data_IF_662713917477
#
_entry.id   IF_662713917477
#
_cell.length_a   1.000
_cell.length_b   1.000
_cell.length_c   1.000
_cell.angle_alpha   90.00
_cell.angle_beta   90.00
_cell.angle_gamma   90.00
#
_symmetry.space_group_name_H-M   'P 1'
#
loop_
_entity.id
_entity.type
_entity.pdbx_description
1 polymer ?
#
# COMPACT_ATOMS: atom_id res chain seq x y z
N UNK A 1 30.20 22.90 6.86
CA UNK A 1 28.72 23.30 6.89
C UNK A 1 27.47 22.47 6.36
N UNK A 2 27.96 22.23 5.10
CA UNK A 2 26.55 21.20 4.04
C UNK A 2 27.04 19.42 4.97
N UNK A 3 28.21 19.34 5.11
CA UNK A 3 28.47 17.91 6.02
C UNK A 3 27.13 17.79 6.85
N UNK A 4 27.86 18.69 7.92
CA UNK A 4 27.00 18.47 9.12
C UNK A 4 25.77 18.77 9.20
N UNK A 5 25.24 19.48 8.17
CA UNK A 5 23.52 19.36 8.11
C UNK A 5 22.75 18.35 7.32
N UNK A 6 23.69 17.48 6.53
CA UNK A 6 23.08 16.47 5.90
C UNK A 6 23.17 15.40 6.80
N UNK A 7 24.23 15.21 7.62
CA UNK A 7 24.10 14.09 8.94
C UNK A 7 22.87 14.45 9.72
N UNK A 8 22.18 15.86 9.91
CA UNK A 8 21.38 16.25 10.69
C UNK A 8 20.14 15.59 10.09
N UNK A 9 19.96 15.75 8.62
CA UNK A 9 18.65 15.44 8.29
C UNK A 9 18.85 13.75 8.21
N UNK A 10 20.02 13.21 7.96
CA UNK A 10 20.08 11.91 8.06
C UNK A 10 20.03 10.75 9.22
N UNK A 11 20.24 12.06 10.55
CA UNK A 11 19.86 11.65 11.60
C UNK A 11 18.61 11.56 12.14
N UNK A 12 17.85 12.84 11.36
CA UNK A 12 16.41 12.63 11.74
C UNK A 12 15.47 11.59 11.13
N UNK A 13 16.15 10.97 9.83
CA UNK A 13 15.03 10.19 9.11
C UNK A 13 15.54 9.25 9.73
N UNK A 14 16.54 8.54 10.23
CA UNK A 14 17.28 7.55 10.83
C UNK A 14 16.68 7.20 12.24
N UNK A 15 16.27 8.35 13.34
CA UNK A 15 15.42 8.13 14.43
C UNK A 15 13.82 8.14 14.25
N UNK A 16 13.40 8.49 12.98
CA UNK A 16 11.57 8.77 13.49
C UNK A 16 11.37 8.28 11.93
N UNK A 17 12.19 7.87 11.04
CA UNK A 17 11.58 6.79 9.58
C UNK A 17 12.79 6.15 9.49
N UNK A 18 13.17 4.94 10.34
CA UNK A 18 14.06 4.10 10.09
C UNK A 18 13.79 3.19 8.80
N UNK A 19 14.63 2.66 8.14
CA UNK A 19 14.31 2.19 6.55
C UNK A 19 13.32 2.48 5.45
N UNK A 20 13.02 3.62 5.58
CA UNK A 20 12.00 4.61 5.02
C UNK A 20 13.01 4.96 3.63
N UNK A 21 12.47 4.59 2.28
CA UNK A 21 13.16 5.20 1.23
C UNK A 21 11.81 6.27 0.91
N UNK A 22 12.31 7.36 0.46
CA UNK A 22 11.52 8.23 -0.15
C UNK A 22 10.86 7.79 -1.68
N UNK A 23 10.12 7.40 -2.00
CA UNK A 23 9.62 7.10 -3.17
C UNK A 23 7.53 7.70 -3.29
N UNK A 24 7.45 7.42 -4.49
CA UNK A 24 6.25 7.61 -4.57
C UNK A 24 5.28 6.29 -3.69
N UNK A 25 4.12 6.61 -3.32
CA UNK A 25 3.46 5.60 -2.48
C UNK A 25 3.76 5.56 -1.47
N UNK A 26 4.28 7.08 -0.79
CA UNK A 26 4.56 6.83 0.87
C UNK A 26 3.49 6.32 1.78
N UNK A 27 2.14 6.17 1.22
CA UNK A 27 1.14 5.70 2.01
C UNK A 27 1.56 3.75 2.77
N UNK A 28 1.92 3.38 1.63
CA UNK A 28 2.55 1.61 2.03
C UNK A 28 3.59 1.43 2.26
N UNK A 29 4.33 2.13 2.49
CA UNK A 29 5.81 2.32 2.93
C UNK A 29 6.10 2.95 4.50
N UNK A 30 4.92 3.06 5.38
CA UNK A 30 5.00 3.73 6.63
C UNK A 30 3.36 3.27 7.19
N UNK A 31 3.48 2.98 8.43
CA UNK A 31 2.56 2.12 8.90
C UNK A 31 1.28 3.07 9.30
N UNK A 32 2.30 4.67 9.44
CA UNK A 32 1.07 5.22 10.19
C UNK A 32 0.67 6.58 8.83
N UNK A 33 0.16 6.11 8.08
CA UNK A 33 0.00 7.15 7.01
C UNK A 33 -1.58 7.91 6.83
N UNK A 34 -2.17 8.91 6.06
CA UNK A 34 -3.18 9.10 5.45
C UNK A 34 -3.73 9.43 4.22
N UNK A 35 -3.67 8.58 2.92
CA UNK A 35 -4.00 8.51 1.81
C UNK A 35 -4.92 9.67 1.40
N UNK A 36 -5.10 10.64 0.71
CA UNK A 36 -6.28 11.74 0.45
C UNK A 36 -6.45 11.72 -1.00
N UNK A 37 -7.59 12.16 -1.15
CA UNK A 37 -8.02 12.21 -2.65
C UNK A 37 -7.92 13.30 -2.96
N UNK A 38 -7.30 13.97 -4.34
CA UNK A 38 -7.05 15.32 -4.54
C UNK A 38 -8.29 15.63 -5.55
N UNK A 39 -8.20 14.56 -6.68
CA UNK A 39 -8.92 14.96 -7.52
C UNK A 39 -10.48 13.85 -7.64
N UNK A 40 -11.09 14.57 -7.44
CA UNK A 40 -13.13 14.05 -7.49
C UNK A 40 -13.15 14.06 -8.37
N UNK A 41 -14.27 13.40 -9.29
CA UNK A 41 -15.00 13.35 -10.16
C UNK A 41 -14.26 13.45 -11.61
N UNK A 42 -13.16 13.22 -11.78
CA UNK A 42 -12.39 13.36 -13.31
C UNK A 42 -13.15 12.72 -14.09
N UNK A 43 -12.93 13.52 -15.38
CA UNK A 43 -14.02 13.63 -16.41
C UNK A 43 -12.78 13.87 -17.54
N UNK A 44 -12.21 13.34 -18.73
CA UNK A 44 -11.04 13.30 -19.82
C UNK A 44 -11.38 15.17 -20.46
N UNK A 45 -12.48 15.56 -20.06
CA UNK A 45 -13.15 17.35 -20.69
C UNK A 45 -12.14 17.99 -19.59
N UNK A 46 -11.86 17.79 -18.39
CA UNK A 46 -11.44 18.51 -17.41
C UNK A 46 -9.79 18.88 -17.05
N UNK A 47 -8.85 17.79 -17.93
CA UNK A 47 -7.56 18.11 -18.18
C UNK A 47 -7.06 19.29 -18.96
N UNK A 48 -7.30 20.45 -18.47
CA UNK A 48 -6.74 21.56 -19.37
C UNK A 48 -6.54 22.53 -18.00
N UNK A 49 -5.93 23.35 -18.50
CA UNK A 49 -5.24 24.75 -17.46
C UNK A 49 -7.01 25.88 -17.29
N UNK A 50 -6.66 25.92 -16.03
CA UNK A 50 -7.75 26.86 -15.04
C UNK A 50 -8.94 25.86 -15.12
N UNK A 51 -9.33 24.72 -15.23
CA UNK A 51 -10.35 24.14 -15.24
C UNK A 51 -10.98 24.22 -14.16
N UNK A 52 -12.11 23.85 -14.02
CA UNK A 52 -12.65 23.86 -12.45
C UNK A 52 -12.23 22.96 -11.47
N UNK A 53 -12.06 21.31 -12.05
CA UNK A 53 -11.58 19.99 -11.37
C UNK A 53 -10.03 20.54 -10.99
N UNK A 54 -9.12 21.58 -11.92
CA UNK A 54 -7.55 21.13 -11.35
C UNK A 54 -7.45 22.43 -9.75
N UNK A 55 -9.07 23.55 -10.11
CA UNK A 55 -8.69 24.45 -9.16
C UNK A 55 -9.23 24.00 -8.00
N UNK A 56 -10.17 22.82 -7.96
CA UNK A 56 -10.40 22.00 -6.99
C UNK A 56 -9.16 21.21 -6.16
N UNK A 57 -8.42 20.76 -6.92
CA UNK A 57 -7.07 19.52 -6.64
C UNK A 57 -6.36 20.70 -5.76
N UNK A 58 -6.03 21.64 -6.74
CA UNK A 58 -5.10 22.65 -5.90
C UNK A 58 -5.30 23.39 -4.61
N UNK A 59 -6.65 23.29 -4.18
CA UNK A 59 -7.43 23.65 -3.28
C UNK A 59 -7.34 22.89 -2.41
N UNK A 60 -7.31 21.74 -2.18
CA UNK A 60 -7.44 20.54 -1.29
C UNK A 60 -6.10 20.34 -1.07
N UNK A 61 -5.17 20.35 -1.98
CA UNK A 61 -3.76 20.16 -1.73
C UNK A 61 -3.02 21.14 -1.32
N UNK A 62 -3.43 22.22 -1.10
CA UNK A 62 -3.02 23.96 -0.33
C UNK A 62 -3.44 23.39 0.64
N UNK A 63 -4.76 23.13 1.28
CA UNK A 63 -5.18 23.05 2.31
C UNK A 63 -4.95 22.27 3.34
N UNK A 64 -4.68 20.82 2.70
CA UNK A 64 -3.73 19.93 3.52
C UNK A 64 -2.41 20.12 3.84
N UNK A 65 -1.97 20.93 2.97
CA UNK A 65 -0.53 21.63 3.27
C UNK A 65 -0.59 22.60 4.52
N UNK A 66 -1.30 23.49 4.34
CA UNK A 66 -0.78 24.28 5.40
C UNK A 66 -1.91 24.01 7.04
N UNK A 67 -2.81 22.97 6.93
CA UNK A 67 -3.02 22.65 7.69
C UNK A 67 -1.94 21.38 8.35
N UNK A 68 -1.12 20.59 8.33
CA UNK A 68 -0.43 19.92 8.09
C UNK A 68 0.92 20.74 8.40
N UNK A 69 1.20 21.85 8.16
CA UNK A 69 2.42 22.68 8.36
C UNK A 69 2.08 24.16 9.08
N UNK A 70 2.87 24.33 10.19
CA UNK A 70 2.46 25.63 10.83
C UNK A 70 3.56 26.57 9.88
N UNK A 71 3.13 27.97 10.04
CA UNK A 71 4.43 29.16 9.28
C UNK A 71 5.79 28.79 10.27
N UNK A 72 5.64 28.73 11.33
CA UNK A 72 7.21 28.14 11.94
C UNK A 72 7.42 26.75 11.76
N UNK A 73 7.35 26.12 11.52
CA UNK A 73 7.57 24.70 11.22
C UNK A 73 8.72 24.77 11.05
N UNK A 74 10.05 23.91 10.75
CA UNK A 74 11.00 23.51 9.93
C UNK A 74 10.89 22.52 9.48
N UNK A 75 10.83 22.51 8.08
CA UNK A 75 10.83 21.76 7.01
C UNK A 75 12.35 21.67 6.04
N UNK A 76 12.59 20.05 5.34
CA UNK A 76 12.84 19.70 4.08
C UNK A 76 12.22 19.52 3.27
N UNK A 77 12.76 20.08 2.15
CA UNK A 77 12.10 19.76 0.86
C UNK A 77 12.95 18.78 0.01
N UNK A 78 12.66 17.52 -0.49
CA UNK A 78 13.64 16.59 -0.62
C UNK A 78 13.35 15.92 -2.07
N UNK A 79 13.79 16.18 -2.79
CA UNK A 79 14.06 15.33 -4.40
C UNK A 79 15.40 14.88 -4.36
N UNK A 80 14.98 13.39 -5.39
CA UNK A 80 16.09 13.16 -5.80
C UNK A 80 16.21 13.02 -7.09
N UNK A 81 17.32 12.69 -7.68
CA UNK A 81 17.22 12.83 -9.30
C UNK A 81 18.15 11.52 -9.88
N UNK A 82 17.55 10.59 -10.98
CA UNK A 82 18.03 9.28 -10.99
C UNK A 82 19.26 9.86 -11.85
N UNK A 83 20.55 9.45 -11.66
CA UNK A 83 21.26 9.57 -13.27
C UNK A 83 21.98 8.40 -13.74
N UNK A 84 21.49 8.04 -15.53
CA UNK A 84 21.68 7.43 -15.88
C UNK A 84 23.03 7.00 -16.94
N UNK A 85 24.08 8.53 -16.46
CA UNK A 85 25.09 9.22 -16.85
C UNK A 85 24.96 10.22 -17.35
N UNK A 86 23.90 10.85 -17.47
CA UNK A 86 24.12 12.03 -18.40
C UNK A 86 23.76 13.43 -17.44
N UNK A 87 23.87 13.63 -16.06
CA UNK A 87 23.60 14.31 -14.84
C UNK A 87 24.06 15.87 -15.33
N UNK A 88 25.22 16.06 -16.24
CA UNK A 88 25.39 17.06 -16.52
C UNK A 88 24.59 18.29 -17.68
N UNK A 89 22.98 17.47 -18.23
CA UNK A 89 21.65 17.98 -18.57
C UNK A 89 21.00 18.13 -17.29
N UNK A 90 21.01 17.59 -16.74
CA UNK A 90 19.64 17.35 -15.67
C UNK A 90 20.47 18.55 -14.81
N UNK A 91 20.95 18.54 -13.99
CA UNK A 91 21.43 19.75 -12.68
C UNK A 91 20.55 21.29 -13.03
N UNK A 92 20.82 21.55 -13.75
CA UNK A 92 19.91 22.80 -14.31
C UNK A 92 19.02 23.49 -14.05
N UNK A 93 17.88 22.70 -13.45
CA UNK A 93 16.55 22.60 -12.99
C UNK A 93 15.79 21.87 -12.28
N UNK A 94 16.82 22.35 -10.96
CA UNK A 94 15.94 21.79 -10.04
C UNK A 94 14.41 22.18 -9.45
N UNK A 95 13.25 21.70 -9.34
CA UNK A 95 12.28 22.26 -9.52
C UNK A 95 11.93 22.99 -8.03
N UNK A 96 12.38 22.62 -6.91
CA UNK A 96 12.53 23.33 -5.85
C UNK A 96 13.09 24.74 -5.68
N UNK A 97 14.11 24.75 -6.74
CA UNK A 97 15.05 26.08 -6.73
C UNK A 97 13.75 26.98 -7.37
N UNK A 98 13.42 27.04 -7.59
CA UNK A 98 12.23 28.11 -8.76
C UNK A 98 11.07 28.68 -7.66
N UNK A 99 10.59 27.69 -6.49
CA UNK A 99 10.36 28.31 -5.62
C UNK A 99 10.42 28.50 -3.98
N UNK A 100 11.86 28.90 -4.27
CA UNK A 100 12.53 29.32 -2.99
C UNK A 100 11.90 31.40 -3.04
N UNK A 101 11.26 31.73 -2.13
CA UNK A 101 11.29 33.25 -1.91
C UNK A 101 12.52 34.32 -2.05
N UNK A 102 13.78 33.66 -1.30
CA UNK A 102 14.73 33.99 -1.70
C UNK A 102 15.99 33.56 -2.30
N UNK A 103 17.06 34.15 -2.70
CA UNK A 103 17.93 33.50 -3.50
C UNK A 103 19.06 33.16 -2.53
N UNK A 104 19.20 33.59 -0.89
CA UNK A 104 19.95 33.19 -0.43
C UNK A 104 19.81 31.78 0.38
N UNK A 105 18.52 31.05 -0.13
CA UNK A 105 18.17 29.63 0.70
C UNK A 105 19.02 28.55 -0.24
N UNK A 106 19.54 29.05 -1.66
CA UNK A 106 20.44 27.92 -2.55
C UNK A 106 21.42 27.62 -1.72
N UNK A 107 22.14 28.47 -0.63
CA UNK A 107 23.00 28.79 -0.09
C UNK A 107 22.88 27.17 0.87
N UNK A 108 21.75 27.01 1.51
CA UNK A 108 21.45 26.00 2.28
C UNK A 108 21.23 24.64 1.21
N UNK A 109 20.94 24.44 0.27
CA UNK A 109 20.87 23.51 -0.57
C UNK A 109 21.93 22.63 -0.21
N UNK A 110 21.69 21.13 0.36
CA UNK A 110 22.55 20.16 0.46
C UNK A 110 22.25 18.78 -0.71
N UNK A 111 23.48 18.70 -1.64
CA UNK A 111 23.54 17.76 -2.23
C UNK A 111 24.29 16.44 -1.82
N UNK A 112 23.91 15.13 -1.97
CA UNK A 112 24.76 14.10 -1.70
C UNK A 112 24.22 13.17 -3.00
N UNK A 113 25.68 12.27 -2.98
CA UNK A 113 24.83 10.81 -4.18
C UNK A 113 24.68 9.77 -3.24
N UNK A 114 23.73 8.81 -3.50
CA UNK A 114 23.15 8.03 -3.23
C UNK A 114 23.19 6.35 -4.14
N UNK A 115 23.19 5.28 -3.49
CA UNK A 115 22.82 4.35 -4.49
C UNK A 115 21.42 4.49 -5.03
N UNK A 116 21.53 4.15 -6.34
CA UNK A 116 20.10 4.09 -7.32
C UNK A 116 18.64 3.45 -6.10
N UNK A 117 17.75 4.75 -6.21
CA UNK A 117 16.21 4.80 -4.92
C UNK A 117 15.62 3.28 -5.22
N UNK A 118 15.94 2.80 -6.66
CA UNK A 118 15.01 2.00 -6.19
C UNK A 118 15.86 0.58 -7.18
N UNK A 119 16.34 -0.38 -6.21
CA UNK A 119 17.31 -1.36 -6.82
C UNK A 119 16.97 -2.20 -7.70
N UNK A 120 15.41 -2.65 -7.86
CA UNK A 120 15.49 -3.21 -8.59
C UNK A 120 15.23 -3.22 -9.93
N UNK A 121 15.23 -1.83 -10.45
CA UNK A 121 15.43 -1.44 -11.62
C UNK A 121 16.75 -1.38 -12.34
N UNK A 122 18.20 -1.43 -11.21
CA UNK A 122 19.30 -1.33 -11.55
C UNK A 122 20.20 -3.23 -11.06
N UNK A 123 19.52 -3.54 -11.98
CA UNK A 123 20.57 -5.04 -11.90
C UNK A 123 22.11 -4.94 -12.02
N UNK A 124 22.70 -4.32 -12.83
CA UNK A 124 23.48 -3.76 -13.33
C UNK A 124 24.56 -2.93 -12.48
N UNK A 125 23.54 -2.93 -11.55
CA UNK A 125 24.85 -2.01 -10.64
C UNK A 125 24.87 -0.46 -10.99
N UNK A 126 25.02 -0.29 -12.28
CA UNK A 126 25.34 0.92 -13.30
C UNK A 126 24.62 2.22 -12.92
N UNK A 127 23.50 2.34 -12.05
CA UNK A 127 22.89 4.01 -11.83
C UNK A 127 22.74 4.15 -10.18
N UNK A 128 22.84 5.60 -10.28
CA UNK A 128 22.88 6.38 -9.17
C UNK A 128 22.16 7.21 -9.00
N UNK A 129 21.62 8.14 -7.64
CA UNK A 129 20.68 9.11 -7.47
C UNK A 129 21.66 10.22 -6.91
N UNK A 130 20.94 11.25 -6.94
CA UNK A 130 21.13 12.32 -6.69
C UNK A 130 19.80 13.21 -5.36
N UNK A 131 20.42 13.02 -3.81
CA UNK A 131 19.42 13.15 -3.25
C UNK A 131 19.83 14.95 -2.90
N UNK A 132 19.05 15.90 -3.03
CA UNK A 132 19.04 17.10 -3.13
C UNK A 132 18.18 17.50 -1.41
N UNK A 133 18.17 17.93 -0.71
CA UNK A 133 17.49 18.52 0.63
C UNK A 133 18.09 19.86 0.92
N UNK A 134 16.43 21.01 1.14
CA UNK A 134 16.48 22.16 1.10
C UNK A 134 16.04 22.70 2.76
N UNK A 135 16.79 22.46 3.78
CA UNK A 135 16.43 22.96 4.86
C UNK A 135 15.26 24.54 4.44
N UNK A 136 14.60 24.31 5.14
CA UNK A 136 13.75 26.04 4.87
C UNK A 136 12.67 26.28 6.13
N UNK A 137 11.94 27.13 6.58
CA UNK A 137 10.60 26.98 6.80
C UNK A 137 9.25 27.50 6.06
N UNK A 138 8.15 27.07 6.50
CA UNK A 138 6.71 27.36 5.54
C UNK A 138 7.04 28.69 4.53
N UNK A 139 7.21 29.88 5.38
CA UNK A 139 7.26 31.01 4.58
C UNK A 139 8.55 31.39 3.87
N UNK A 140 9.27 30.18 3.82
CA UNK A 140 10.78 30.58 2.94
C UNK A 140 10.28 30.18 1.43
N UNK A 141 9.53 29.51 1.39
CA UNK A 141 8.85 28.43 -0.05
C UNK A 141 7.73 28.94 -0.39
N UNK A 142 7.65 29.47 -2.02
CA UNK A 142 6.50 28.86 -2.47
C UNK A 142 5.97 28.07 -2.72
N UNK A 143 5.06 27.39 -1.72
CA UNK A 143 4.11 26.09 -1.33
C UNK A 143 3.42 26.06 -2.23
N UNK A 144 2.17 27.17 -2.48
CA UNK A 144 1.02 27.00 -3.46
C UNK A 144 1.63 26.83 -5.02
N UNK A 145 2.78 27.70 -5.14
CA UNK A 145 2.87 27.32 -6.93
C UNK A 145 3.90 25.85 -6.56
N UNK A 146 4.59 25.43 -6.07
CA UNK A 146 5.19 24.09 -6.05
C UNK A 146 4.13 23.13 -6.43
N UNK A 147 3.00 23.09 -4.69
CA UNK A 147 1.88 22.13 -5.38
C UNK A 147 1.59 22.05 -6.75
N UNK A 148 1.10 23.28 -7.08
CA UNK A 148 0.50 23.01 -8.57
C UNK A 148 1.28 22.33 -9.17
N UNK A 149 2.77 22.35 -9.30
CA UNK A 149 3.55 21.69 -10.10
C UNK A 149 3.33 20.57 -9.71
N UNK A 150 3.65 19.93 -9.03
CA UNK A 150 3.37 18.98 -8.58
C UNK A 150 1.72 18.24 -8.68
N UNK A 151 0.68 18.58 -8.55
CA UNK A 151 -0.43 18.44 -9.12
C UNK A 151 -0.55 18.25 -10.85
N UNK A 152 0.27 19.17 -11.51
CA UNK A 152 0.21 19.02 -12.79
C UNK A 152 1.17 18.11 -13.66
N UNK A 153 1.43 16.97 -13.04
CA UNK A 153 2.80 15.97 -13.29
C UNK A 153 2.07 15.37 -14.60
N UNK A 154 1.10 14.74 -14.44
CA UNK A 154 0.33 14.12 -15.88
C UNK A 154 -0.61 14.92 -17.04
N UNK A 155 -0.93 16.24 -16.28
CA UNK A 155 -1.72 17.34 -17.49
C UNK A 155 -0.76 17.59 -18.86
N UNK A 156 0.41 17.08 -19.25
CA UNK A 156 1.18 17.27 -20.19
C UNK A 156 1.17 18.48 -20.42
N UNK A 157 0.99 20.01 -19.41
CA UNK A 157 1.26 21.34 -19.42
C UNK A 157 2.85 21.22 -19.77
N UNK A 158 3.42 22.06 -20.72
CA UNK A 158 4.77 22.62 -21.02
C UNK A 158 5.87 22.61 -19.69
N UNK A 159 6.80 22.01 -19.82
CA UNK A 159 7.90 21.99 -18.99
C UNK A 159 8.02 22.04 -17.76
N UNK A 160 7.24 21.38 -16.94
CA UNK A 160 7.27 20.22 -15.90
C UNK A 160 8.57 19.20 -16.23
N UNK A 161 9.55 19.58 -15.60
CA UNK A 161 11.24 18.40 -15.43
C UNK A 161 10.21 18.10 -13.73
N UNK A 162 9.52 16.53 -14.01
CA UNK A 162 9.13 16.16 -12.88
C UNK A 162 10.14 15.80 -12.30
N UNK A 163 9.99 16.06 -10.69
CA UNK A 163 11.34 15.78 -9.98
C UNK A 163 10.11 15.25 -8.77
N UNK A 164 9.89 13.98 -7.98
CA UNK A 164 9.40 13.55 -6.73
C UNK A 164 9.72 14.62 -5.66
N UNK A 165 9.01 15.40 -5.07
CA UNK A 165 9.20 15.95 -3.95
C UNK A 165 8.34 15.61 -2.54
N UNK A 166 9.14 15.55 -1.75
CA UNK A 166 9.26 15.00 -0.14
C UNK A 166 9.09 16.31 0.04
N UNK A 167 8.22 16.60 1.36
CA UNK A 167 8.09 17.52 2.21
C UNK A 167 8.35 17.11 3.92
N UNK A 168 9.53 16.98 4.51
CA UNK A 168 9.30 16.30 5.76
C UNK A 168 9.44 17.58 6.94
N UNK A 169 8.25 17.77 7.34
CA UNK A 169 8.30 18.28 8.68
C UNK A 169 9.11 17.69 10.07
N UNK A 170 10.11 18.83 10.23
CA UNK A 170 10.95 18.37 11.10
C UNK A 170 10.40 18.29 12.60
N UNK A 171 9.37 19.32 12.66
CA UNK A 171 8.76 20.26 13.69
C UNK A 171 7.98 19.05 14.39
N UNK A 172 6.48 18.32 13.21
CA UNK A 172 5.95 17.63 13.47
C UNK A 172 6.20 16.07 13.67
N UNK A 173 7.07 15.79 13.16
CA UNK A 173 7.92 14.57 12.94
C UNK A 173 6.96 13.83 11.57
N UNK A 174 6.67 14.41 10.44
CA UNK A 174 5.67 14.07 9.41
C UNK A 174 6.08 13.93 7.71
N UNK A 175 6.24 13.66 7.26
CA UNK A 175 6.18 13.43 5.73
C UNK A 175 5.31 13.63 4.71
N UNK A 176 5.05 15.08 3.76
CA UNK A 176 4.04 15.14 3.23
C UNK A 176 4.36 14.88 1.41
N UNK A 177 3.58 14.21 0.36
CA UNK A 177 3.95 13.77 -0.68
C UNK A 177 2.60 14.26 -1.83
N UNK A 178 2.61 14.98 -2.76
CA UNK A 178 1.46 15.15 -3.33
C UNK A 178 1.95 13.87 -4.95
N UNK A 179 1.07 13.50 -5.35
CA UNK A 179 1.82 12.32 -6.36
C UNK A 179 1.58 13.21 -7.65
N UNK A 180 0.23 13.30 -7.81
CA UNK A 180 -0.22 14.13 -9.19
C UNK A 180 -1.81 14.85 -8.76
N UNK A 181 -2.53 15.03 -9.70
CA UNK A 181 -3.70 15.82 -9.15
C UNK A 181 -4.67 14.54 -8.35
N UNK A 182 -4.45 13.41 -8.61
CA UNK A 182 -5.32 12.16 -8.07
C UNK A 182 -5.34 12.52 -6.45
N UNK A 183 -3.62 12.51 -6.04
CA UNK A 183 -3.86 11.50 -4.51
C UNK A 183 -2.74 12.67 -3.76
N UNK A 184 -2.57 12.29 -2.55
CA UNK A 184 -1.46 13.56 -1.85
C UNK A 184 -1.35 12.08 -0.41
N UNK A 185 -0.04 11.50 -0.04
CA UNK A 185 0.27 11.17 1.21
C UNK A 185 0.65 12.28 2.16
N UNK A 186 0.21 11.72 3.58
CA UNK A 186 0.59 12.05 5.08
C UNK A 186 1.20 11.10 5.46
N UNK A 187 2.64 10.72 6.20
CA UNK A 187 3.00 9.88 7.04
C UNK A 187 3.44 10.58 8.42
N UNK A 188 3.63 10.01 9.44
CA UNK A 188 3.92 10.26 10.49
C UNK A 188 4.44 9.41 11.45
N UNK A 189 5.66 10.26 12.06
CA UNK A 189 6.21 8.94 13.58
C UNK A 189 5.10 8.61 14.43
N UNK A 190 4.02 9.21 14.89
CA UNK A 190 3.07 8.84 15.71
C UNK A 190 1.71 9.13 15.25
N UNK A 191 0.68 8.33 15.78
CA UNK A 191 -1.13 8.62 15.13
C UNK A 191 -1.28 9.85 15.63
N UNK A 192 -0.90 10.31 16.94
CA UNK A 192 -1.21 11.87 17.73
C UNK A 192 -0.98 12.88 16.44
N UNK A 193 0.28 12.96 16.05
CA UNK A 193 0.88 13.95 14.92
C UNK A 193 0.12 14.29 13.97
N UNK A 194 -0.87 13.17 13.34
CA UNK A 194 -1.88 13.58 12.11
C UNK A 194 -3.32 13.25 12.65
N UNK A 195 -3.41 12.69 13.96
CA UNK A 195 -4.99 12.82 14.17
C UNK A 195 -5.83 13.98 14.20
N UNK A 196 -5.28 15.16 14.34
CA UNK A 196 -6.16 16.44 13.69
C UNK A 196 -6.21 16.58 12.26
N UNK A 197 -5.58 15.67 11.36
CA UNK A 197 -5.50 15.41 9.87
C UNK A 197 -6.89 14.55 9.31
N UNK A 198 -6.52 13.56 10.40
CA UNK A 198 -7.60 12.52 10.35
C UNK A 198 -9.11 13.20 10.33
N UNK A 199 -9.40 13.19 11.53
CA UNK A 199 -10.73 14.27 12.11
C UNK A 199 -11.35 15.40 11.00
N UNK A 200 -10.33 16.16 10.65
CA UNK A 200 -10.47 17.34 9.90
C UNK A 200 -10.85 17.49 8.86
N UNK A 201 -10.43 16.46 7.98
CA UNK A 201 -10.66 15.84 6.62
C UNK A 201 -10.73 14.66 6.32
N UNK A 202 -11.44 13.92 7.26
CA UNK A 202 -11.93 12.42 6.92
C UNK A 202 -12.99 12.52 6.14
N UNK A 203 -13.31 13.38 4.99
CA UNK A 203 -14.63 13.13 4.42
C UNK A 203 -13.22 13.12 2.65
N UNK A 204 -11.94 13.82 2.59
CA UNK A 204 -10.90 13.97 2.05
C UNK A 204 -10.11 12.62 1.36
N UNK A 205 -10.24 11.53 2.70
CA UNK A 205 -9.55 10.20 2.79
C UNK A 205 -10.13 9.24 1.47
N UNK A 206 -8.89 8.61 0.73
CA UNK A 206 -9.47 7.45 -0.49
C UNK A 206 -10.34 6.63 0.18
N UNK A 207 -11.27 6.28 -0.53
CA UNK A 207 -12.42 5.42 -0.20
C UNK A 207 -11.82 3.85 0.22
N UNK A 208 -10.60 3.88 -0.74
CA UNK A 208 -10.12 2.34 -0.92
C UNK A 208 -9.28 1.52 -0.28
N UNK A 209 -8.81 3.68 0.43
CA UNK A 209 -7.73 2.88 1.87
C UNK A 209 -7.98 3.22 2.96
N UNK A 210 -9.67 3.73 2.49
CA UNK A 210 -10.16 4.34 4.46
C UNK A 210 -9.97 2.86 5.59
N UNK A 211 -10.30 1.42 5.03
CA UNK A 211 -10.15 0.62 6.44
C UNK A 211 -9.06 0.60 6.82
N UNK A 212 -8.01 0.67 5.98
CA UNK A 212 -6.54 0.70 6.74
C UNK A 212 -6.22 2.01 7.44
N UNK A 213 -6.69 2.35 7.18
CA UNK A 213 -6.77 3.92 8.07
C UNK A 213 -7.30 3.99 9.04
N UNK A 214 -8.53 3.80 9.12
CA UNK A 214 -9.01 3.52 10.36
C UNK A 214 -9.09 2.55 11.41
N UNK A 215 -8.29 1.71 10.72
CA UNK A 215 -7.45 0.39 11.80
C UNK A 215 -6.49 1.43 12.89
N UNK A 216 -5.90 2.64 12.08
CA UNK A 216 -4.54 2.99 12.70
C UNK A 216 -5.08 4.00 13.89
N UNK A 217 -5.96 5.03 13.34
CA UNK A 217 -6.62 5.69 13.87
C UNK A 217 -7.38 5.44 15.04
N UNK A 218 -8.30 4.47 14.78
CA UNK A 218 -9.39 3.66 16.23
C UNK A 218 -8.74 2.63 17.37
N UNK A 219 -7.37 2.42 16.79
CA UNK A 219 -6.79 1.95 17.91
C UNK A 219 -6.51 0.36 18.12
N UNK A 220 -6.47 0.17 16.74
CA UNK A 220 -6.13 -1.98 17.02
C UNK A 220 -6.90 -3.00 17.86
N UNK A 221 -8.26 -2.20 18.23
CA UNK A 221 -9.62 -3.11 18.38
C UNK A 221 -9.82 -3.17 17.35
N UNK A 222 -9.83 -4.62 16.44
CA UNK A 222 -10.30 -5.04 15.64
C UNK A 222 -11.91 -4.29 15.15
N UNK A 223 -11.87 -2.86 14.78
CA UNK A 223 -13.64 -2.53 14.84
C UNK A 223 -14.18 -3.74 13.56
N UNK A 224 -14.59 -4.44 13.55
CA UNK A 224 -15.35 -5.05 12.76
C UNK A 224 -15.81 -4.26 11.89
N UNK A 225 -15.71 -4.18 10.33
CA UNK A 225 -16.14 -3.26 9.17
C UNK A 225 -17.91 -3.36 9.38
N UNK A 226 -18.54 -2.00 9.50
CA UNK A 226 -19.77 -1.32 9.97
C UNK A 226 -20.66 -1.35 8.44
N UNK A 227 -21.54 -2.30 9.05
CA UNK A 227 -22.49 -2.77 7.86
C UNK A 227 -23.98 -2.08 7.62
N UNK A 228 -24.34 -1.60 7.01
CA UNK A 228 -26.36 -1.24 7.40
C UNK A 228 -26.90 -2.84 7.22
N UNK A 229 -27.70 -3.04 7.98
CA UNK A 229 -28.79 -4.15 7.44
C UNK A 229 -29.39 -4.33 5.96
N UNK A 230 -29.56 -2.84 5.78
CA UNK A 230 -29.91 -2.70 4.02
C UNK A 230 -28.98 -3.01 2.87
N UNK A 231 -27.94 -3.97 3.43
CA UNK A 231 -26.59 -3.52 2.73
C UNK A 231 -26.40 -5.08 2.83
N UNK A 232 -26.81 -6.26 3.31
CA UNK A 232 -26.92 -7.15 3.85
C UNK A 232 -28.38 -8.17 3.61
N UNK A 233 -28.75 -8.36 2.35
CA UNK A 233 -30.35 -8.28 2.05
C UNK A 233 -30.17 -9.70 1.72
N UNK A 234 -29.63 -10.62 0.85
CA UNK A 234 -29.57 -11.76 0.27
C UNK A 234 -27.82 -12.19 0.91
N UNK A 235 -27.27 -13.65 0.23
CA UNK A 235 -26.36 -14.07 0.21
C UNK A 235 -25.19 -13.78 -0.43
N UNK A 236 -25.68 -12.99 -1.73
CA UNK A 236 -24.36 -12.44 -2.49
C UNK A 236 -24.04 -11.36 -1.92
N UNK A 237 -25.17 -10.37 -1.32
CA UNK A 237 -24.56 -9.08 -0.24
C UNK A 237 -23.68 -9.93 0.94
N UNK A 238 -23.92 -10.86 1.42
CA UNK A 238 -23.02 -11.36 2.71
C UNK A 238 -21.70 -11.97 2.14
N UNK A 239 -21.60 -12.46 1.20
CA UNK A 239 -20.47 -13.14 0.40
C UNK A 239 -19.69 -11.75 0.28
N UNK A 240 -20.40 -11.13 -0.30
CA UNK A 240 -18.98 -9.85 -0.81
C UNK A 240 -18.72 -8.87 0.35
N UNK A 241 -19.66 -8.72 1.52
CA UNK A 241 -19.41 -8.02 2.63
C UNK A 241 -18.03 -9.01 3.26
N UNK A 242 -18.48 -10.16 3.08
CA UNK A 242 -17.65 -11.00 4.03
C UNK A 242 -15.79 -11.23 3.99
N UNK A 243 -15.34 -11.38 1.98
CA UNK A 243 -14.88 -11.42 1.39
C UNK A 243 -14.12 -9.86 1.62
N UNK A 244 -14.88 -8.49 1.35
CA UNK A 244 -14.58 -7.19 2.11
C UNK A 244 -13.63 -7.15 3.27
N UNK A 245 -14.34 -7.56 4.11
CA UNK A 245 -13.78 -7.78 5.61
C UNK A 245 -12.59 -8.73 5.53
N UNK A 246 -12.30 -9.42 5.20
CA UNK A 246 -10.84 -10.68 5.23
C UNK A 246 -10.23 -9.64 4.30
N UNK A 247 -10.56 -9.10 3.34
CA UNK A 247 -9.44 -8.68 2.42
C UNK A 247 -8.54 -7.17 2.81
N UNK A 248 -9.41 -6.73 3.86
CA UNK A 248 -8.73 -5.70 4.60
C UNK A 248 -8.06 -5.45 5.71
N UNK A 249 -8.12 -7.12 6.03
CA UNK A 249 -6.96 -7.30 7.10
C UNK A 249 -5.44 -7.77 6.92
N UNK A 250 -4.44 -7.83 7.20
CA UNK A 250 -3.35 -8.07 7.45
C UNK A 250 -3.68 -9.85 8.04
N UNK A 251 -2.82 -10.58 7.35
CA UNK A 251 -3.10 -12.06 7.54
C UNK A 251 -1.34 -12.30 8.03
N UNK A 252 -1.30 -12.99 9.45
CA UNK A 252 -2.06 -13.16 10.14
C UNK A 252 -2.93 -12.02 10.93
N UNK A 253 -4.33 -11.66 10.96
CA UNK A 253 -4.86 -10.74 11.34
C UNK A 253 -4.89 -10.02 13.08
N UNK A 254 -4.65 -11.39 13.45
CA UNK A 254 -4.97 -11.35 15.00
C UNK A 254 -6.37 -12.40 15.73
N UNK A 255 -7.28 -11.95 15.03
CA UNK A 255 -8.52 -12.31 14.36
C UNK A 255 -8.55 -13.86 14.31
N UNK A 256 -8.96 -14.75 15.31
CA UNK A 256 -8.96 -16.08 14.39
C UNK A 256 -10.06 -16.48 13.35
N UNK A 257 -11.25 -15.46 13.73
CA UNK A 257 -12.60 -15.84 12.82
C UNK A 257 -12.05 -15.16 11.23
N UNK A 258 -11.39 -14.56 11.59
CA UNK A 258 -11.17 -13.44 10.66
C UNK A 258 -9.69 -14.21 9.54
N UNK A 259 -8.58 -15.01 10.04
CA UNK A 259 -7.23 -15.84 9.84
C UNK A 259 -8.28 -17.01 9.10
N UNK A 260 -8.98 -17.72 10.17
CA UNK A 260 -10.17 -18.73 9.22
C UNK A 260 -10.41 -18.58 8.08
N UNK A 261 -11.28 -17.66 7.80
CA UNK A 261 -12.28 -16.97 6.66
C UNK A 261 -11.19 -16.32 5.30
N UNK A 262 -10.10 -15.92 5.88
CA UNK A 262 -8.76 -15.91 4.95
C UNK A 262 -8.37 -17.18 4.67
N UNK A 263 -8.25 -18.06 4.72
CA UNK A 263 -7.83 -19.67 4.85
C UNK A 263 -8.57 -20.21 3.86
N UNK A 264 -9.81 -20.05 4.48
CA UNK A 264 -10.84 -20.98 3.55
C UNK A 264 -11.11 -20.44 2.28
N UNK A 265 -11.48 -18.81 2.24
CA UNK A 265 -11.90 -17.73 0.96
C UNK A 265 -10.62 -17.97 0.24
N UNK A 266 -9.32 -18.21 0.29
CA UNK A 266 -8.28 -18.63 -0.49
C UNK A 266 -8.10 -19.77 -0.86
N UNK A 267 -8.42 -20.66 0.00
CA UNK A 267 -8.49 -22.09 -0.67
C UNK A 267 -9.16 -22.37 -1.76
N UNK A 268 -10.82 -21.71 -1.99
CA UNK A 268 -11.74 -21.60 -2.84
C UNK A 268 -11.35 -20.98 -4.02
N UNK A 269 -11.06 -19.52 -3.68
CA UNK A 269 -10.57 -19.27 -4.82
C UNK A 269 -9.51 -19.20 -5.77
N UNK A 270 -8.21 -19.80 -5.51
CA UNK A 270 -7.52 -20.45 -5.98
C UNK A 270 -7.35 -21.82 -6.40
N UNK A 271 -8.06 -22.29 -6.25
CA UNK A 271 -8.67 -23.53 -6.69
C UNK A 271 -9.54 -23.36 -7.83
N UNK A 272 -10.53 -22.60 -7.88
CA UNK A 272 -11.39 -22.41 -8.88
C UNK A 272 -11.01 -21.24 -10.04
N UNK A 273 -9.52 -21.04 -9.81
CA UNK A 273 -8.34 -20.49 -10.73
C UNK A 273 -7.75 -21.09 -11.65
N UNK A 274 -7.07 -21.69 -10.57
CA UNK A 274 -5.58 -22.06 -11.28
C UNK A 274 -5.32 -23.57 -10.63
N UNK A 275 -5.70 -23.91 -9.60
CA UNK A 275 -5.80 -25.32 -9.01
C UNK A 275 -4.79 -25.08 -7.77
N UNK A 276 -4.07 -26.33 -7.54
CA UNK A 276 -3.63 -26.60 -6.21
C UNK A 276 -1.95 -25.77 -6.58
N UNK A 277 -1.69 -25.68 -8.16
CA UNK A 277 -0.32 -24.85 -8.37
C UNK A 277 -0.55 -23.83 -8.07
N UNK A 278 -1.54 -22.56 -8.14
CA UNK A 278 -1.82 -21.20 -7.80
C UNK A 278 -1.94 -21.18 -6.27
N UNK A 279 -2.41 -22.28 -5.56
CA UNK A 279 -2.59 -22.53 -4.17
C UNK A 279 -1.40 -22.00 -4.11
N UNK A 280 -0.74 -22.72 -3.88
CA UNK A 280 0.80 -23.10 -3.08
C UNK A 280 1.36 -21.56 -3.60
N UNK A 281 1.35 -21.15 -5.15
CA UNK A 281 2.19 -20.08 -4.98
C UNK A 281 1.72 -18.56 -4.04
N UNK A 282 0.54 -19.22 -3.20
CA UNK A 282 0.28 -18.26 -2.06
C UNK A 282 0.21 -18.76 -0.80
N UNK A 283 0.44 -19.62 -0.78
CA UNK A 283 0.67 -20.75 0.74
C UNK A 283 1.52 -20.70 1.20
N UNK A 284 2.81 -20.79 0.37
CA UNK A 284 4.19 -21.18 0.46
C UNK A 284 5.16 -20.81 1.50
N UNK A 285 4.05 -19.38 1.55
CA UNK A 285 5.77 -18.41 2.97
C UNK A 285 4.71 -19.11 3.95
N UNK A 286 3.49 -19.28 4.19
CA UNK A 286 2.87 -19.65 5.26
C UNK A 286 3.52 -21.02 5.82
N UNK A 287 3.31 -21.93 4.88
CA UNK A 287 4.12 -23.26 4.87
C UNK A 287 5.54 -23.54 5.33
N UNK A 288 6.22 -22.64 4.92
CA UNK A 288 7.47 -22.49 5.37
C UNK A 288 7.90 -21.63 6.46
N UNK A 289 6.82 -21.08 6.84
CA UNK A 289 6.96 -20.70 8.36
C UNK A 289 6.31 -21.27 9.33
N UNK A 290 5.50 -22.26 9.11
CA UNK A 290 4.52 -23.00 10.29
C UNK A 290 4.78 -24.70 10.27
N UNK A 291 5.21 -24.84 9.08
CA UNK A 291 5.38 -26.63 8.21
C UNK A 291 4.12 -26.95 7.79
N UNK A 292 4.69 -27.91 6.90
CA UNK A 292 2.99 -28.39 5.79
C UNK A 292 2.15 -29.14 7.01
N UNK A 293 2.43 -29.77 7.74
CA UNK A 293 1.83 -30.43 8.72
C UNK A 293 0.77 -29.67 9.65
N UNK A 294 1.33 -28.55 10.04
CA UNK A 294 0.31 -27.35 10.72
C UNK A 294 -0.76 -27.13 9.78
N UNK A 295 -0.05 -26.28 8.50
CA UNK A 295 -1.33 -25.84 7.70
C UNK A 295 -2.28 -26.63 6.99
N UNK A 296 -1.66 -27.62 7.03
CA UNK A 296 -2.95 -28.92 6.45
C UNK A 296 -3.70 -29.55 7.14
N UNK A 297 -3.17 -29.17 9.10
CA UNK A 297 -4.08 -29.76 10.12
C UNK A 297 -5.09 -28.25 10.20
N UNK A 298 -4.90 -27.09 10.08
CA UNK A 298 -5.73 -26.11 10.24
C UNK A 298 -6.30 -26.28 8.68
N UNK A 299 -5.72 -26.38 7.51
CA UNK A 299 -6.73 -25.76 6.48
C UNK A 299 -7.90 -27.36 6.31
N UNK A 300 -8.04 -28.34 6.52
CA UNK A 300 -8.62 -29.68 6.88
C UNK A 300 -9.43 -29.93 8.21
N UNK A 301 -9.29 -29.05 9.51
CA UNK A 301 -10.42 -28.68 10.39
C UNK A 301 -10.96 -28.03 9.90
N UNK A 302 -10.75 -26.52 9.54
CA UNK A 302 -11.99 -25.46 8.30
C UNK A 302 -12.83 -26.12 7.51
N UNK A 303 -12.21 -26.80 6.48
CA UNK A 303 -13.03 -27.90 5.57
C UNK A 303 -13.99 -28.37 6.15
N UNK A 304 -13.87 -29.55 7.05
CA UNK A 304 -14.36 -30.33 8.32
C UNK A 304 -15.58 -29.55 8.97
N UNK A 305 -15.24 -28.64 9.50
CA UNK A 305 -16.38 -27.43 10.22
C UNK A 305 -17.25 -27.10 9.18
N UNK A 306 -16.79 -26.83 7.61
CA UNK A 306 -18.36 -26.30 7.24
C UNK A 306 -18.82 -27.33 6.51
N UNK A 307 -18.84 -28.65 7.04
CA UNK A 307 -18.83 -30.25 6.04
C UNK A 307 -18.81 -30.40 4.77
N UNK A 308 -17.64 -30.05 4.67
CA UNK A 308 -16.99 -30.14 3.45
C UNK A 308 -15.77 -31.35 3.53
N UNK A 309 -16.03 -32.37 4.45
CA UNK A 309 -15.00 -33.19 4.47
C UNK A 309 -14.38 -34.07 3.49
N UNK A 310 -15.22 -34.32 2.26
CA UNK A 310 -14.34 -34.43 1.39
C UNK A 310 -13.11 -33.90 0.25
N UNK A 311 -13.32 -32.74 0.37
CA UNK A 311 -12.52 -31.58 -0.05
C UNK A 311 -11.40 -31.68 1.07
N UNK A 312 -11.64 -31.81 2.54
CA UNK A 312 -10.21 -32.03 3.45
C UNK A 312 -9.65 -33.46 3.09
N UNK A 313 -10.45 -34.60 2.46
CA UNK A 313 -9.77 -35.68 2.34
C UNK A 313 -8.92 -35.97 0.94
N UNK A 314 -9.15 -34.71 0.34
CA UNK A 314 -8.44 -34.28 -1.16
C UNK A 314 -6.96 -33.70 -0.96
N UNK A 315 -7.11 -32.96 0.45
CA UNK A 315 -5.84 -31.67 0.94
C UNK A 315 -5.07 -33.05 1.48
N UNK A 316 -5.62 -34.13 2.26
CA UNK A 316 -4.54 -35.09 3.35
C UNK A 316 -4.17 -35.99 2.01
N UNK A 317 -4.74 -36.41 1.40
CA UNK A 317 -4.33 -37.15 0.13
C UNK A 317 -2.94 -36.79 -0.81
N UNK A 318 -3.17 -35.72 -1.40
CA UNK A 318 -2.06 -35.12 -2.03
C UNK A 318 -1.40 -33.63 -1.56
N UNK A 319 -1.66 -32.81 -0.72
CA UNK A 319 -1.15 -31.39 -0.59
C UNK A 319 0.21 -31.77 0.33
N UNK A 320 0.23 -32.80 0.60
CA UNK A 320 1.96 -33.08 1.20
C UNK A 320 2.66 -33.38 0.00
N UNK A 321 2.44 -34.39 -0.88
CA UNK A 321 3.26 -34.79 -1.66
C UNK A 321 3.27 -33.77 -2.85
N UNK A 322 2.37 -32.54 -3.23
CA UNK A 322 2.50 -31.53 -4.17
C UNK A 322 3.28 -30.44 -3.36
N UNK A 323 3.56 -30.01 -2.38
CA UNK A 323 4.58 -29.76 -1.37
C UNK A 323 5.95 -30.39 -1.57
N UNK A 324 5.80 -31.12 -1.58
CA UNK A 324 7.51 -31.99 -1.37
C UNK A 324 8.64 -31.71 -2.80
N UNK A 325 7.46 -31.81 -3.71
CA UNK A 325 7.47 -31.89 -5.29
C UNK A 325 7.98 -30.40 -5.62
N UNK A 326 7.01 -28.80 -5.32
CA UNK A 326 7.22 -27.84 -5.42
C UNK A 326 8.88 -27.39 -4.80
N UNK A 327 8.98 -27.78 -3.41
CA UNK A 327 10.19 -27.23 -2.68
C UNK A 327 11.23 -27.78 -4.22
N UNK A 328 11.07 -29.21 -4.91
CA UNK A 328 12.60 -29.72 -5.33
C UNK A 328 12.35 -29.42 -6.46
N UNK A 329 11.05 -28.47 -7.14
CA UNK A 329 11.36 -27.84 -8.69
C UNK A 329 11.98 -26.80 -8.62
N UNK A 330 12.43 -25.84 -7.48
CA UNK A 330 13.05 -24.85 -6.82
C UNK A 330 14.55 -24.88 -6.92
N UNK A 331 15.05 -25.98 -6.89
CA UNK A 331 16.18 -27.10 -7.13
C UNK A 331 16.62 -27.54 -8.45
N UNK A 332 15.80 -27.89 -9.26
CA UNK A 332 15.66 -29.03 -10.57
C UNK A 332 14.65 -29.23 -11.12
N UNK A 333 14.96 -28.56 -12.44
CA UNK A 333 13.47 -27.86 -13.25
C UNK A 333 13.19 -29.64 -14.08
N UNK A 334 14.06 -30.42 -14.20
CA UNK A 334 13.65 -31.84 -14.10
C UNK A 334 12.80 -32.22 -13.45
N UNK A 335 12.23 -31.61 -12.50
CA UNK A 335 11.49 -32.22 -11.48
C UNK A 335 10.13 -31.98 -12.09
N UNK A 336 9.66 -31.00 -12.80
CA UNK A 336 8.31 -30.38 -13.11
C UNK A 336 7.34 -31.34 -13.95
N UNK A 337 7.66 -32.49 -15.05
CA UNK A 337 6.46 -33.38 -14.77
C UNK A 337 6.02 -34.13 -14.21
N UNK A 338 6.63 -34.32 -12.97
CA UNK A 338 6.58 -34.94 -12.27
C UNK A 338 5.69 -34.41 -10.87
N UNK A 339 6.07 -33.18 -10.58
CA UNK A 339 4.88 -32.16 -9.95
C UNK A 339 3.44 -31.77 -10.79
N UNK A 340 3.56 -31.22 -12.14
CA UNK A 340 2.27 -31.46 -12.82
C UNK A 340 1.32 -32.11 -13.00
N UNK A 341 1.78 -33.46 -12.72
CA UNK A 341 1.08 -34.62 -12.66
C UNK A 341 0.79 -35.04 -11.42
N UNK A 342 1.53 -34.30 -10.45
CA UNK A 342 0.69 -34.58 -9.14
C UNK A 342 -0.32 -33.12 -8.76
N UNK A 343 -0.06 -32.20 -9.25
CA UNK A 343 -1.00 -31.16 -9.35
C UNK A 343 -2.61 -31.58 -9.81
N UNK A 344 -2.10 -32.08 -11.46
CA UNK A 344 -3.34 -32.06 -12.02
C UNK A 344 -4.69 -33.60 -11.24
N UNK A 345 -4.33 -34.76 -10.88
CA UNK A 345 -4.62 -35.38 -9.94
C UNK A 345 -5.33 -34.65 -8.69
N UNK A 346 -4.95 -34.13 -7.98
CA UNK A 346 -5.50 -33.28 -6.96
C UNK A 346 -6.44 -32.47 -7.46
N UNK A 347 -6.29 -31.56 -8.53
CA UNK A 347 -7.85 -30.64 -9.41
C UNK A 347 -8.59 -31.66 -10.01
N UNK A 348 -8.15 -32.43 -10.36
CA UNK A 348 -9.37 -33.57 -11.11
C UNK A 348 -9.91 -34.00 -10.16
N UNK A 349 -9.52 -34.34 -8.57
CA UNK A 349 -10.43 -34.66 -7.68
C UNK A 349 -11.12 -34.18 -6.78
N UNK A 350 -10.75 -32.45 -6.81
CA UNK A 350 -11.11 -31.63 -6.52
C UNK A 350 -12.56 -30.93 -7.10
N UNK A 351 -12.42 -30.77 -8.55
CA UNK A 351 -13.08 -30.65 -9.96
C UNK A 351 -13.95 -31.86 -9.76
N UNK A 352 -14.18 -33.26 -9.76
CA UNK A 352 -15.20 -34.28 -9.55
C UNK A 352 -16.82 -33.96 -8.22
N UNK A 353 -15.73 -32.65 -7.16
CA UNK A 353 -16.86 -32.91 -6.47
C UNK A 353 -17.74 -31.64 -6.79
N UNK A 354 -17.58 -30.57 -7.92
CA UNK A 354 -18.32 -29.68 -8.46
C UNK A 354 -17.82 -28.57 -7.43
N UNK A 355 -19.32 -27.74 -7.50
CA UNK A 355 -19.67 -26.56 -6.97
C UNK A 355 -19.91 -26.71 -5.54
N UNK A 356 -19.88 -28.10 -5.04
CA UNK A 356 -20.38 -27.89 -3.53
C UNK A 356 -19.59 -27.19 -2.06
N UNK A 357 -18.37 -27.01 -2.59
CA UNK A 357 -17.25 -25.78 -1.87
C UNK A 357 -18.08 -24.62 -1.51
N UNK A 358 -18.18 -23.40 -2.99
CA UNK A 358 -19.25 -22.70 -3.24
C UNK A 358 -20.27 -22.51 -2.33
N UNK A 359 -21.04 -23.49 -2.49
CA UNK A 359 -22.79 -23.20 -1.62
C UNK A 359 -22.68 -24.04 0.00
N UNK A 360 -21.40 -24.58 0.48
CA UNK A 360 -21.01 -24.79 1.76
C UNK A 360 -20.70 -23.18 2.48
N UNK A 361 -19.36 -22.71 1.74
CA UNK A 361 -18.83 -21.56 2.14
C UNK A 361 -20.02 -20.50 2.41
N UNK A 362 -21.12 -20.16 1.34
CA UNK A 362 -22.17 -19.15 1.48
C UNK A 362 -23.37 -19.78 2.74
N UNK A 363 -23.58 -20.81 2.91
CA UNK A 363 -24.21 -21.33 4.36
C UNK A 363 -23.15 -20.59 5.28
N UNK A 364 -21.87 -20.95 5.51
CA UNK A 364 -21.23 -20.60 6.15
C UNK A 364 -21.18 -19.12 6.88
N UNK A 365 -20.83 -18.68 5.36
CA UNK A 365 -20.56 -17.27 5.72
C UNK A 365 -21.98 -16.40 5.91
N UNK A 366 -22.84 -16.80 5.65
CA UNK A 366 -24.62 -16.35 6.30
C UNK A 366 -24.36 -16.15 8.07
N UNK A 367 -23.62 -17.91 8.65
CA UNK A 367 -24.26 -18.30 9.87
C UNK A 367 -22.69 -17.22 10.81
N UNK A 368 -21.20 -16.71 10.08
CA UNK A 368 -20.71 -16.54 10.86
C UNK A 368 -20.29 -14.51 10.51
N UNK A 369 -20.98 -13.74 9.71
CA UNK A 369 -20.49 -12.87 9.19
C UNK A 369 -20.92 -11.76 10.20
N UNK A 370 -21.91 -11.62 11.25
CA UNK A 370 -21.94 -11.58 12.62
C UNK A 370 -20.73 -11.15 13.33
N UNK A 371 -20.19 -11.99 13.26
CA UNK A 371 -18.75 -11.80 14.07
C UNK A 371 -17.43 -11.40 13.27
N UNK A 372 -17.89 -10.98 12.50
CA UNK A 372 -16.91 -9.90 11.70
C UNK A 372 -16.94 -8.67 11.48
N UNK A 373 -18.49 -8.60 11.19
CA UNK A 373 -18.94 -7.41 10.80
C UNK A 373 -20.02 -6.88 11.61
N UNK A 374 -19.91 -5.39 12.01
CA UNK A 374 -20.98 -5.15 13.12
C UNK A 374 -22.51 -4.27 12.43
N UNK A 375 -23.38 -4.83 12.65
CA UNK A 375 -24.47 -4.53 12.01
C UNK A 375 -25.15 -2.99 12.80
N UNK A 376 -25.59 -2.39 11.68
CA UNK A 376 -25.87 -1.22 11.95
C UNK A 376 -27.32 -0.68 11.23
N UNK A 377 -28.79 -0.41 11.63
CA UNK A 377 -29.95 -0.46 11.14
C UNK A 377 -30.11 0.29 9.52
#
# INVERSE_FOLDING_TARGET
>A
MNKTRMDGFTSFMDRYFPDLILLPALFYSWPIGIRFELGTHWNKGLGYEGSPYLENVYSRAIRLFEAAHAEQDELYIVTHLPDFGDLKRNRKKLVMTRYMNKKSLRYRLMHREIPYVIPEDNEEGHWKSHLFVLPCRRNEVDYPGLLKECCNEDMGFKKTVCQEVFIVNKTRKTIFHVYDDRGCDLIAASVEAIRPMYEMFNSWILDYDRLKIDQVFNGGNTMKPVMKRSELQNKEDIWNAVISAISNMDFPSGDPTADELSILFQYYSENESGGHEILLNWCSELIEEKGIDAYLEKLTLILEKIGAGEYAAIEQRYLKDIWQLYKELEQDERKEDAFLKAVQQADRAYQALGKQLENKMEVYFVDIYPKLIDIVE
#
